data_IF_458727595852
#
_entry.id   IF_458727595852
#
_cell.length_a   1.000
_cell.length_b   1.000
_cell.length_c   1.000
_cell.angle_alpha   90.00
_cell.angle_beta   90.00
_cell.angle_gamma   90.00
#
_symmetry.space_group_name_H-M   'P 1'
#
loop_
_entity.id
_entity.type
_entity.pdbx_description
1 polymer ?
#
# COMPACT_ATOMS: atom_id res chain seq x y z
N UNK A 1 -7.66 55.81 -20.95
CA UNK A 1 -7.63 55.49 -19.27
C UNK A 1 -8.23 53.89 -19.39
N UNK A 2 -8.57 52.93 -20.41
CA UNK A 2 -8.86 51.58 -20.48
C UNK A 2 -7.82 50.78 -20.20
N UNK A 3 -6.93 51.40 -20.89
CA UNK A 3 -5.26 50.47 -20.94
C UNK A 3 -4.71 50.00 -19.75
N UNK A 4 -4.79 51.18 -18.61
CA UNK A 4 -4.15 51.13 -17.11
C UNK A 4 -4.90 49.73 -16.98
N UNK A 5 -6.32 50.26 -16.74
CA UNK A 5 -7.42 48.95 -16.63
C UNK A 5 -7.09 47.89 -16.73
N UNK A 6 -6.84 47.42 -17.74
CA UNK A 6 -6.94 46.03 -18.62
C UNK A 6 -5.11 46.03 -18.49
N UNK A 7 -4.02 46.43 -18.19
CA UNK A 7 -2.81 46.16 -17.77
C UNK A 7 -3.16 45.92 -16.54
N UNK A 8 -3.41 46.06 -15.74
CA UNK A 8 -3.59 46.16 -14.13
C UNK A 8 -4.34 44.78 -14.07
N UNK A 9 -5.41 44.26 -14.36
CA UNK A 9 -6.18 43.01 -14.37
C UNK A 9 -5.29 42.16 -15.22
N UNK A 10 -4.58 42.14 -16.04
CA UNK A 10 -3.85 41.19 -16.49
C UNK A 10 -2.18 40.88 -15.46
N UNK A 11 -2.16 41.11 -15.27
CA UNK A 11 -1.07 41.70 -14.11
C UNK A 11 -1.00 40.61 -12.88
N UNK A 12 -2.71 40.72 -12.74
CA UNK A 12 -3.50 40.60 -11.17
C UNK A 12 -3.84 39.30 -11.80
N UNK A 13 -3.84 39.00 -13.06
CA UNK A 13 -4.26 37.04 -13.40
C UNK A 13 -2.92 36.39 -13.54
N UNK A 14 -2.11 36.89 -13.73
CA UNK A 14 -0.24 36.58 -13.90
C UNK A 14 -0.01 36.22 -12.58
N UNK A 15 -0.32 37.03 -11.54
CA UNK A 15 0.12 37.07 -9.78
C UNK A 15 -0.92 35.54 -9.53
N UNK A 16 -2.29 35.84 -9.34
CA UNK A 16 -3.24 34.52 -9.46
C UNK A 16 -2.82 33.39 -9.70
N UNK A 17 -2.36 33.03 -11.16
CA UNK A 17 -1.64 31.89 -11.98
C UNK A 17 -0.27 31.61 -11.33
N UNK A 18 0.44 32.57 -11.00
CA UNK A 18 1.79 32.06 -10.68
C UNK A 18 1.81 31.47 -9.06
N UNK A 19 0.96 31.89 -8.40
CA UNK A 19 0.81 31.54 -7.06
C UNK A 19 -0.24 30.45 -6.94
N UNK A 20 -1.39 30.21 -7.77
CA UNK A 20 -1.92 28.91 -7.59
C UNK A 20 -1.04 27.28 -8.53
N UNK A 21 0.26 28.46 -8.98
CA UNK A 21 1.45 26.98 -9.49
C UNK A 21 2.03 26.60 -8.68
N UNK A 22 2.82 27.62 -7.56
CA UNK A 22 3.36 27.45 -6.95
C UNK A 22 3.23 26.89 -5.16
N UNK A 23 1.66 26.61 -5.27
CA UNK A 23 1.50 26.23 -3.97
C UNK A 23 2.20 25.24 -3.66
N UNK A 24 2.74 25.00 -2.47
CA UNK A 24 3.69 23.47 -2.07
C UNK A 24 2.58 22.36 -2.15
N UNK A 25 2.82 21.46 -3.04
CA UNK A 25 1.73 20.12 -2.28
C UNK A 25 2.21 20.09 -1.39
N UNK A 26 1.15 19.62 0.07
CA UNK A 26 1.20 19.22 1.27
C UNK A 26 0.81 17.95 0.84
N UNK A 27 2.32 16.93 0.61
CA UNK A 27 2.21 15.30 0.30
C UNK A 27 2.79 14.85 1.81
N UNK A 28 1.84 14.83 3.09
CA UNK A 28 1.94 14.75 4.01
C UNK A 28 1.69 13.23 3.61
N UNK A 29 2.99 12.16 4.13
CA UNK A 29 2.76 10.51 3.97
C UNK A 29 1.49 10.24 5.52
N UNK A 30 0.73 9.58 5.15
CA UNK A 30 0.10 8.78 6.53
C UNK A 30 0.94 8.27 7.04
N UNK A 31 1.19 9.09 8.72
CA UNK A 31 2.13 8.45 9.33
C UNK A 31 1.11 7.04 10.12
N UNK A 32 1.65 5.93 10.41
CA UNK A 32 1.09 4.87 10.70
C UNK A 32 1.61 4.69 12.65
N UNK A 33 0.49 5.05 13.18
CA UNK A 33 1.41 4.87 14.69
C UNK A 33 0.96 3.21 15.21
N UNK A 34 1.91 2.88 15.41
CA UNK A 34 2.10 1.37 16.12
C UNK A 34 2.93 1.71 17.64
N UNK A 35 2.31 0.77 18.62
CA UNK A 35 2.90 1.53 19.67
C UNK A 35 3.91 -0.08 19.98
N UNK A 36 5.34 0.72 20.35
CA UNK A 36 5.86 -0.07 20.48
C UNK A 36 5.93 -1.09 21.48
N UNK A 37 6.72 -2.56 21.69
CA UNK A 37 6.27 -3.53 22.48
C UNK A 37 7.02 -2.81 23.70
N UNK A 38 6.62 -3.79 24.65
CA UNK A 38 7.06 -3.14 26.21
C UNK A 38 8.66 -3.03 26.65
N UNK A 39 9.67 -3.89 25.67
CA UNK A 39 10.56 -3.93 25.70
C UNK A 39 11.81 -2.81 24.28
N UNK A 40 10.45 -2.07 23.80
CA UNK A 40 11.06 -1.06 22.63
C UNK A 40 11.10 -1.70 21.57
N UNK A 41 11.01 -2.72 21.57
CA UNK A 41 11.39 -3.52 19.92
C UNK A 41 9.97 -3.46 19.03
N UNK A 42 10.12 -3.57 17.72
CA UNK A 42 9.45 -4.10 16.97
C UNK A 42 9.77 -5.31 15.85
N UNK A 43 8.65 -5.57 15.24
CA UNK A 43 9.25 -7.40 14.68
C UNK A 43 8.37 -7.32 13.91
N UNK A 44 8.76 -7.01 12.52
CA UNK A 44 8.24 -7.70 11.45
C UNK A 44 8.93 -8.84 10.24
N UNK A 45 7.89 -9.15 9.33
CA UNK A 45 7.99 -9.86 8.42
C UNK A 45 8.09 -8.67 7.05
N UNK A 46 9.07 -8.92 5.92
CA UNK A 46 8.64 -8.33 4.72
C UNK A 46 8.73 -8.96 3.46
N UNK A 47 8.23 -9.19 2.42
CA UNK A 47 7.70 -9.75 1.52
C UNK A 47 7.32 -9.16 0.33
N UNK A 48 7.78 -10.14 -0.89
CA UNK A 48 7.34 -8.98 -2.14
C UNK A 48 7.54 -10.09 -3.32
N UNK A 49 6.73 -9.86 -4.67
CA UNK A 49 6.90 -10.65 -5.87
C UNK A 49 6.25 -11.97 -5.21
N UNK A 50 4.93 -11.78 -4.61
CA UNK A 50 4.37 -13.27 -3.94
C UNK A 50 3.46 -13.86 -4.85
N UNK A 51 2.25 -13.26 -5.45
CA UNK A 51 0.81 -13.71 -5.56
C UNK A 51 0.64 -14.08 -6.61
N UNK A 52 1.07 -16.16 -6.34
CA UNK A 52 0.97 -16.72 -7.62
C UNK A 52 0.26 -18.10 -7.22
N UNK A 53 -0.76 -18.13 -6.29
CA UNK A 53 -1.60 -18.96 -6.43
C UNK A 53 -0.96 -20.18 -5.24
N UNK A 54 0.08 -20.14 -4.64
CA UNK A 54 0.39 -21.12 -3.87
C UNK A 54 1.83 -21.49 -4.87
N UNK A 55 2.42 -21.38 -6.20
CA UNK A 55 3.08 -21.81 -7.22
C UNK A 55 4.32 -21.00 -6.98
N UNK A 56 5.37 -21.05 -7.69
CA UNK A 56 7.04 -20.61 -7.72
C UNK A 56 7.29 -20.28 -6.27
N UNK A 57 7.13 -21.78 -5.24
CA UNK A 57 7.57 -21.40 -3.94
C UNK A 57 6.45 -21.30 -3.18
N UNK A 58 5.67 -20.09 -3.49
CA UNK A 58 5.04 -19.01 -2.66
C UNK A 58 4.31 -19.75 -1.12
N UNK A 59 3.81 -20.88 -1.56
CA UNK A 59 3.34 -21.96 -0.46
C UNK A 59 4.28 -22.37 0.17
N UNK A 60 6.12 -22.46 0.08
CA UNK A 60 7.18 -22.83 0.92
C UNK A 60 7.19 -21.69 1.23
N UNK A 61 7.18 -20.85 0.92
CA UNK A 61 7.71 -19.17 1.53
C UNK A 61 6.93 -18.65 2.81
N UNK A 62 5.28 -19.36 2.33
CA UNK A 62 4.63 -18.81 3.55
C UNK A 62 4.15 -19.94 4.98
N UNK A 63 4.61 -21.25 4.58
CA UNK A 63 5.09 -21.73 5.29
C UNK A 63 6.45 -21.15 6.58
N UNK A 64 7.46 -21.04 6.45
CA UNK A 64 8.40 -20.41 6.63
C UNK A 64 7.34 -19.30 7.39
N UNK A 65 7.32 -18.39 6.60
CA UNK A 65 7.15 -17.41 7.35
C UNK A 65 6.05 -17.18 8.27
N UNK A 66 5.30 -18.65 8.75
CA UNK A 66 4.35 -18.98 10.03
C UNK A 66 5.16 -19.70 10.78
N UNK A 67 6.29 -20.02 10.47
CA UNK A 67 6.96 -20.76 11.39
C UNK A 67 7.85 -19.65 12.16
N UNK A 68 8.50 -18.58 11.11
CA UNK A 68 9.27 -17.56 12.21
C UNK A 68 8.17 -16.21 12.58
N UNK A 69 7.13 -16.24 12.21
CA UNK A 69 5.83 -15.27 12.52
C UNK A 69 5.73 -15.91 13.92
N UNK A 70 5.18 -17.02 14.47
CA UNK A 70 5.09 -17.84 15.59
C UNK A 70 6.08 -17.43 16.77
N UNK A 71 7.75 -17.62 15.82
CA UNK A 71 9.09 -17.53 16.83
C UNK A 71 9.07 -16.23 17.64
N UNK A 72 9.10 -15.33 16.69
CA UNK A 72 9.40 -13.88 16.91
C UNK A 72 8.14 -13.02 17.46
N UNK A 73 6.99 -13.45 17.25
CA UNK A 73 5.88 -13.03 17.39
C UNK A 73 5.35 -11.42 17.01
N UNK A 74 5.78 -11.67 15.62
CA UNK A 74 5.68 -10.92 15.04
C UNK A 74 4.43 -9.39 15.24
N UNK A 75 4.72 -8.36 14.92
CA UNK A 75 3.68 -7.08 14.84
C UNK A 75 3.26 -7.32 13.43
N UNK A 76 3.47 -7.12 12.16
CA UNK A 76 2.70 -6.78 11.43
C UNK A 76 3.77 -7.51 10.43
N UNK A 77 3.04 -7.64 8.65
CA UNK A 77 4.24 -7.89 7.83
C UNK A 77 3.70 -6.59 6.83
N UNK A 78 4.54 -6.39 6.11
CA UNK A 78 5.12 -4.98 5.26
C UNK A 78 5.00 -6.13 3.99
N UNK A 79 3.96 -5.93 2.87
CA UNK A 79 4.41 -6.30 1.16
C UNK A 79 5.12 -5.21 0.38
N UNK A 80 6.29 -5.61 0.31
CA UNK A 80 6.49 -4.01 -0.71
C UNK A 80 6.36 -4.28 -2.84
N UNK A 81 5.19 -4.65 -2.80
CA UNK A 81 4.83 -4.51 -4.12
C UNK A 81 4.79 -6.23 -4.86
N UNK A 82 3.99 -6.01 -5.87
CA UNK A 82 3.84 -7.35 -6.98
C UNK A 82 3.13 -8.30 -6.33
N UNK A 83 2.00 -7.90 -5.94
CA UNK A 83 1.27 -9.04 -4.68
C UNK A 83 0.82 -9.66 -6.14
N UNK A 84 0.04 -9.44 -6.95
CA UNK A 84 -0.62 -10.65 -7.73
C UNK A 84 -0.02 -10.66 -9.24
N UNK A 85 0.44 -11.93 -9.83
CA UNK A 85 0.66 -11.80 -10.99
C UNK A 85 -0.21 -12.68 -12.25
N UNK A 86 -0.52 -12.96 -13.29
CA UNK A 86 0.59 -11.74 -14.14
C UNK A 86 -0.27 -10.08 -14.30
N UNK A 87 -1.06 -10.25 -13.84
CA UNK A 87 -2.09 -9.07 -14.16
C UNK A 87 -3.08 -8.26 -13.21
N UNK A 88 -2.72 -8.17 -11.90
CA UNK A 88 -3.14 -8.15 -10.93
C UNK A 88 -4.35 -8.07 -10.67
N UNK A 89 -5.16 -7.48 -9.70
CA UNK A 89 -6.56 -8.06 -9.58
C UNK A 89 -7.47 -7.49 -10.55
N UNK A 90 -8.23 -7.85 -10.97
CA UNK A 90 -10.06 -7.39 -11.61
C UNK A 90 -11.00 -6.44 -10.71
N UNK A 91 -10.79 -6.79 -9.71
CA UNK A 91 -11.47 -6.02 -9.18
C UNK A 91 -11.48 -6.02 -7.31
N UNK A 92 -12.00 -5.85 -6.79
CA UNK A 92 -12.60 -5.80 -5.03
C UNK A 92 -13.04 -7.30 -5.08
N UNK A 93 -13.61 -8.21 -5.98
CA UNK A 93 -14.37 -9.37 -5.88
C UNK A 93 -13.30 -10.30 -6.84
N UNK A 94 -12.31 -10.03 -6.94
CA UNK A 94 -11.58 -11.30 -7.82
C UNK A 94 -11.27 -12.07 -7.17
N UNK A 95 -11.30 -13.38 -7.55
CA UNK A 95 -10.87 -14.87 -6.61
C UNK A 95 -9.45 -14.86 -6.66
N UNK A 96 -8.60 -13.80 -7.26
CA UNK A 96 -7.21 -13.96 -7.68
C UNK A 96 -6.12 -13.56 -5.91
N UNK A 97 -7.18 -12.87 -5.00
CA UNK A 97 -7.15 -12.68 -4.02
C UNK A 97 -7.51 -14.00 -2.92
N UNK A 98 -8.50 -14.55 -3.26
CA UNK A 98 -8.70 -15.51 -2.07
C UNK A 98 -7.39 -16.89 -2.55
N UNK A 99 -7.26 -16.60 -3.47
CA UNK A 99 -6.28 -18.39 -3.93
C UNK A 99 -5.08 -18.04 -3.73
N UNK A 100 -4.50 -16.10 -3.95
CA UNK A 100 -3.21 -16.04 -3.99
C UNK A 100 -2.57 -15.23 -2.32
N UNK A 101 -3.80 -15.12 -1.79
CA UNK A 101 -3.49 -14.40 -0.94
C UNK A 101 -3.80 -15.00 1.12
N UNK A 102 -5.35 -15.45 0.59
CA UNK A 102 -5.93 -15.77 1.96
C UNK A 102 -6.25 -17.46 1.85
N UNK A 103 -5.99 -18.08 1.26
CA UNK A 103 -5.51 -19.89 1.58
C UNK A 103 -4.40 -19.36 1.38
N UNK A 104 -3.67 -18.73 1.37
CA UNK A 104 -2.00 -19.06 1.34
C UNK A 104 -1.05 -18.87 2.12
N UNK A 105 -1.67 -17.59 2.53
CA UNK A 105 -0.91 -17.32 4.29
C UNK A 105 -2.00 -17.57 5.27
N UNK A 106 -2.39 -18.82 5.40
CA UNK A 106 -3.38 -19.52 6.56
C UNK A 106 -2.55 -19.61 8.09
N UNK A 107 -1.18 -19.23 8.02
CA UNK A 107 -0.52 -19.59 9.35
C UNK A 107 -1.03 -18.40 10.55
N UNK A 108 -1.25 -19.05 11.74
CA UNK A 108 -1.93 -18.27 12.50
C UNK A 108 -1.21 -16.80 13.42
N UNK A 109 0.15 -17.13 13.26
CA UNK A 109 1.11 -15.98 13.69
C UNK A 109 1.00 -14.89 12.26
N UNK A 110 0.32 -15.16 11.29
CA UNK A 110 0.35 -14.26 9.95
C UNK A 110 -1.30 -13.56 10.23
N UNK A 111 -2.26 -14.19 10.79
CA UNK A 111 -3.18 -13.20 11.29
C UNK A 111 -3.37 -11.76 12.08
N UNK A 112 -2.25 -11.20 11.48
CA UNK A 112 -1.74 -9.80 11.78
C UNK A 112 -1.80 -8.79 10.58
N UNK A 113 -1.74 -7.68 11.07
CA UNK A 113 -2.24 -6.44 9.65
C UNK A 113 -1.13 -6.79 9.07
N UNK A 114 -1.55 -6.83 7.61
CA UNK A 114 -0.59 -6.63 6.54
C UNK A 114 -0.49 -4.87 5.93
N UNK A 115 0.37 -4.26 5.76
CA UNK A 115 0.92 -3.28 5.09
C UNK A 115 1.31 -3.47 3.84
N UNK A 116 0.64 -2.88 2.74
CA UNK A 116 1.35 -3.08 1.61
C UNK A 116 1.72 -1.96 0.69
N UNK A 117 2.67 -1.71 0.15
CA UNK A 117 3.20 -0.67 -1.20
C UNK A 117 2.00 -1.30 -2.21
N UNK A 118 1.63 0.01 -2.63
CA UNK A 118 1.16 -0.52 -4.46
C UNK A 118 2.52 -0.33 -5.35
N UNK A 119 3.09 -0.95 -5.81
CA UNK A 119 4.22 -1.35 -6.74
C UNK A 119 3.25 -1.96 -7.71
N UNK A 120 3.07 -1.40 -9.38
CA UNK A 120 2.22 -2.05 -10.18
C UNK A 120 3.35 -2.73 -11.58
N UNK A 121 3.14 -3.50 -12.22
CA UNK A 121 3.18 -4.11 -13.51
C UNK A 121 2.38 -3.12 -14.13
N UNK A 122 1.04 -2.89 -14.01
CA UNK A 122 0.02 -2.18 -14.64
C UNK A 122 -1.09 -1.91 -13.96
N UNK A 123 -1.42 -1.01 -13.81
CA UNK A 123 -2.42 -0.49 -13.14
C UNK A 123 -3.49 -0.05 -14.00
N UNK A 124 -4.75 -0.28 -14.26
CA UNK A 124 -5.92 0.91 -15.03
C UNK A 124 -6.07 1.99 -13.79
N UNK A 125 -6.94 3.16 -14.40
CA UNK A 125 -6.21 4.14 -13.96
C UNK A 125 -7.42 4.76 -13.14
N UNK A 126 -8.27 3.90 -12.02
CA UNK A 126 -9.28 3.58 -11.22
C UNK A 126 -8.90 2.58 -9.91
N UNK A 127 -7.54 2.04 -9.32
CA UNK A 127 -7.23 1.99 -7.86
C UNK A 127 -7.01 2.68 -7.00
N UNK A 128 -7.42 3.36 -5.80
CA UNK A 128 -6.91 3.78 -4.90
C UNK A 128 -5.76 3.16 -4.11
N UNK A 129 -4.25 4.15 -3.90
CA UNK A 129 -4.01 3.54 -2.79
C UNK A 129 -4.16 2.69 -1.49
N UNK A 130 -3.94 1.83 -1.53
CA UNK A 130 -4.45 0.76 0.04
C UNK A 130 -3.19 0.93 0.48
N UNK A 131 -3.34 1.78 1.20
CA UNK A 131 -2.32 2.32 2.76
C UNK A 131 -3.27 1.56 3.57
N UNK A 132 -4.20 0.73 3.76
CA UNK A 132 -5.10 -0.29 4.45
C UNK A 132 -4.75 -1.21 4.60
N UNK A 133 -4.66 -1.49 6.03
CA UNK A 133 -4.74 -3.35 6.49
C UNK A 133 -5.62 -4.25 5.47
N UNK A 134 -4.39 -5.19 4.79
CA UNK A 134 -4.87 -6.21 4.08
C UNK A 134 -4.82 -7.03 5.49
N UNK A 135 -6.21 -7.40 6.40
CA UNK A 135 -6.24 -8.10 7.27
C UNK A 135 -7.44 -9.17 7.43
N UNK A 136 -7.28 -10.64 7.75
CA UNK A 136 -8.52 -11.15 7.19
C UNK A 136 -9.93 -11.19 8.28
N UNK A 137 -9.89 -10.10 9.12
CA UNK A 137 -11.08 -9.57 9.68
C UNK A 137 -11.65 -8.28 9.18
N UNK A 138 -11.30 -8.22 7.94
CA UNK A 138 -12.57 -6.75 7.08
C UNK A 138 -13.62 -7.82 6.73
N UNK A 139 -14.72 -8.25 8.13
CA UNK A 139 -15.96 -8.37 7.50
C UNK A 139 -16.59 -7.78 8.86
#
# INVERSE_FOLDING_TARGET
MANRSVAMGLALAFVAMTALCCAPGAAELPRLDHPARSDGSLKLLVVGDWGRKGTHNQSRVADQMGRVGEKLDIDFVISTGDNFYKNGLKGVRDQAFEESFVDIYTAQSLQKPWYSGIISHVLPPRVRPWLLPFGVNSR
#
